data_IF_481158868571
#
_entry.id   IF_481158868571
#
_cell.length_a   1.000
_cell.length_b   1.000
_cell.length_c   1.000
_cell.angle_alpha   90.00
_cell.angle_beta   90.00
_cell.angle_gamma   90.00
#
_symmetry.space_group_name_H-M   'P 1'
#
loop_
_entity.id
_entity.type
_entity.pdbx_description
1 polymer ?
#
# COMPACT_ATOMS: atom_id res chain seq x y z
N UNK A 1 7.13 -1.74 -9.20
CA UNK A 1 6.38 -0.63 -9.97
C UNK A 1 6.06 -0.21 -8.80
N UNK A 2 6.59 1.25 -8.84
CA UNK A 2 5.85 2.05 -7.47
C UNK A 2 4.24 2.84 -8.40
N UNK A 3 3.40 3.09 -6.82
CA UNK A 3 2.19 3.68 -7.43
C UNK A 3 2.43 5.10 -6.98
N UNK A 4 2.40 6.11 -8.28
CA UNK A 4 2.30 7.10 -8.21
C UNK A 4 1.17 8.09 -6.72
N UNK A 5 -0.07 7.26 -6.98
CA UNK A 5 -1.22 7.86 -6.38
C UNK A 5 -2.02 6.72 -5.65
N UNK A 6 -2.40 6.94 -4.38
CA UNK A 6 -3.22 6.35 -3.44
C UNK A 6 -4.39 7.06 -3.13
N UNK A 7 -5.85 6.30 -3.12
CA UNK A 7 -7.14 7.35 -2.75
C UNK A 7 -7.23 6.29 -1.10
N UNK A 8 -7.38 7.62 -0.23
CA UNK A 8 -7.47 6.78 1.06
C UNK A 8 -9.34 6.74 1.22
N UNK A 9 -10.23 5.94 1.79
CA UNK A 9 -11.43 5.42 1.53
C UNK A 9 -12.00 5.61 3.24
N UNK A 10 -13.42 4.78 3.39
CA UNK A 10 -13.79 4.20 4.34
C UNK A 10 -13.06 3.15 5.13
N UNK A 11 -12.62 2.39 4.04
CA UNK A 11 -12.42 0.69 4.18
C UNK A 11 -10.99 0.40 4.20
N UNK A 12 -10.23 1.46 3.49
CA UNK A 12 -8.73 1.20 3.29
C UNK A 12 -7.97 2.25 2.09
N UNK A 13 -7.21 1.73 1.52
CA UNK A 13 -6.51 2.65 0.32
C UNK A 13 -6.64 1.79 -0.72
N UNK A 14 -7.60 2.66 -2.18
CA UNK A 14 -7.05 2.10 -3.34
C UNK A 14 -6.05 2.60 -4.03
N UNK A 15 -5.16 2.07 -4.66
CA UNK A 15 -4.09 1.93 -5.36
C UNK A 15 -4.45 2.21 -6.90
N UNK A 16 -4.05 3.06 -7.56
CA UNK A 16 -4.60 3.24 -9.20
C UNK A 16 -2.99 3.09 -9.64
N UNK A 17 -3.04 2.28 -10.85
CA UNK A 17 -1.55 1.39 -11.43
C UNK A 17 -1.72 1.81 -13.15
N UNK A 18 -1.08 2.80 -13.36
CA UNK A 18 -1.31 3.54 -15.28
C UNK A 18 -0.64 2.77 -15.80
N UNK A 19 -0.95 1.21 -15.95
CA UNK A 19 -0.12 0.31 -16.54
C UNK A 19 -1.30 -0.80 -17.47
N UNK A 20 -0.38 -1.37 -18.75
CA UNK A 20 -1.43 -2.64 -18.89
C UNK A 20 -1.33 -4.09 -17.58
N UNK A 21 -2.70 -4.44 -17.73
CA UNK A 21 -2.83 -5.40 -16.69
C UNK A 21 -1.92 -6.53 -16.40
N UNK A 22 -1.44 -6.73 -15.10
CA UNK A 22 -0.34 -7.35 -14.67
C UNK A 22 -0.75 -8.39 -14.60
N UNK A 23 -0.48 -9.84 -14.01
CA UNK A 23 -1.31 -10.50 -12.89
C UNK A 23 -0.36 -10.50 -11.67
N UNK A 24 -1.08 -9.86 -10.65
CA UNK A 24 -0.27 -9.47 -9.44
C UNK A 24 -0.19 -11.06 -8.52
N UNK A 25 0.93 -11.12 -8.63
CA UNK A 25 0.79 -12.32 -7.54
C UNK A 25 0.61 -12.09 -5.81
N UNK A 26 -0.18 -12.01 -5.54
CA UNK A 26 -0.30 -11.88 -3.54
C UNK A 26 0.36 -12.77 -2.74
N UNK A 27 1.36 -13.41 -3.17
CA UNK A 27 2.58 -14.20 -2.71
C UNK A 27 3.35 -13.52 -1.77
N UNK A 28 3.49 -12.37 -2.30
CA UNK A 28 4.54 -10.96 -1.97
C UNK A 28 4.39 -9.94 -1.59
N UNK A 29 3.23 -10.58 -0.17
CA UNK A 29 2.95 -9.51 0.33
C UNK A 29 3.78 -8.50 1.88
N UNK A 30 4.24 -7.56 2.00
CA UNK A 30 5.22 -7.27 2.76
C UNK A 30 5.12 -5.93 3.04
N UNK A 31 5.70 -5.63 4.18
CA UNK A 31 5.69 -3.86 5.24
C UNK A 31 7.34 -3.94 5.75
N UNK A 32 7.75 -2.38 4.66
CA UNK A 32 8.84 -2.18 5.28
C UNK A 32 8.72 -0.41 5.76
N UNK A 33 9.76 -0.50 6.80
CA UNK A 33 9.79 0.99 7.25
C UNK A 33 10.77 1.89 6.35
N UNK A 34 10.32 3.11 5.86
CA UNK A 34 11.18 3.64 5.07
C UNK A 34 11.36 5.23 5.36
N UNK A 35 12.59 5.77 4.94
CA UNK A 35 12.72 7.34 5.49
C UNK A 35 10.99 8.22 5.71
N UNK A 36 10.48 8.16 4.73
CA UNK A 36 9.05 8.95 5.16
C UNK A 36 7.77 8.17 4.97
N UNK A 37 7.86 6.67 5.72
CA UNK A 37 6.41 6.21 6.30
C UNK A 37 6.92 4.73 6.16
N UNK A 38 6.30 4.01 5.55
CA UNK A 38 5.67 2.76 5.34
C UNK A 38 6.15 2.28 4.03
N UNK A 39 6.58 1.20 3.02
CA UNK A 39 6.27 0.83 1.68
C UNK A 39 5.73 -0.66 2.15
N UNK A 40 4.60 -0.13 1.49
CA UNK A 40 3.87 -1.53 0.68
C UNK A 40 3.77 -2.66 -0.43
N UNK A 41 5.03 -3.51 -0.17
CA UNK A 41 4.48 -4.69 -1.57
C UNK A 41 4.10 -5.14 -1.28
N UNK A 42 3.48 -5.54 -2.82
CA UNK A 42 2.07 -6.08 -2.90
C UNK A 42 2.61 -7.02 -4.21
N UNK A 43 3.44 -8.63 -4.23
CA UNK A 43 3.99 -8.64 -5.63
C UNK A 43 5.32 -7.77 -6.49
N UNK A 44 4.95 -7.26 -7.30
CA UNK A 44 5.90 -6.64 -8.21
C UNK A 44 5.38 -4.91 -8.27
N UNK A 45 4.22 -4.61 -7.06
CA UNK A 45 3.79 -3.33 -6.97
C UNK A 45 3.92 -2.65 -5.42
N UNK A 46 4.87 -1.47 -5.05
CA UNK A 46 5.27 -1.10 -4.34
C UNK A 46 4.08 0.12 -4.18
N UNK A 47 3.53 0.47 -2.78
CA UNK A 47 2.30 1.30 -2.82
C UNK A 47 3.46 1.92 -1.36
N UNK A 48 3.84 3.52 -1.48
CA UNK A 48 4.36 4.05 -0.10
C UNK A 48 3.35 4.75 0.59
N UNK A 49 3.20 4.43 1.79
CA UNK A 49 2.13 4.89 2.71
C UNK A 49 2.71 6.03 3.18
N UNK A 50 2.62 6.68 3.23
CA UNK A 50 3.18 8.35 3.95
C UNK A 50 2.87 8.26 5.34
N UNK A 51 3.88 9.34 6.39
CA UNK A 51 3.90 9.31 7.90
C UNK A 51 2.59 9.56 8.22
N UNK A 52 1.22 10.55 7.79
CA UNK A 52 0.56 10.86 8.41
C UNK A 52 -0.77 9.86 8.38
N UNK A 53 -0.38 8.63 6.83
CA UNK A 53 -1.47 7.59 7.40
C UNK A 53 -0.79 6.59 7.49
N UNK A 54 -0.02 6.42 8.68
CA UNK A 54 0.30 5.05 9.33
C UNK A 54 -0.74 4.44 10.40
N UNK A 55 -0.79 5.80 11.22
CA UNK A 55 -2.28 5.03 11.83
C UNK A 55 -3.44 4.48 11.72
N UNK A 56 -3.84 5.35 10.26
CA UNK A 56 -5.09 5.02 9.65
C UNK A 56 -4.71 3.69 9.29
N UNK A 57 -3.57 3.45 8.57
CA UNK A 57 -3.81 2.49 7.60
C UNK A 57 -3.36 0.97 9.04
N UNK A 58 -3.26 0.93 9.79
CA UNK A 58 -3.26 0.11 10.82
C UNK A 58 -4.69 -0.18 11.73
N UNK A 59 -5.75 0.45 11.28
CA UNK A 59 -7.04 0.58 11.52
C UNK A 59 -8.18 -0.03 10.32
N UNK A 60 -7.63 0.85 9.16
CA UNK A 60 -7.99 0.45 7.83
C UNK A 60 -7.27 -0.37 7.18
N UNK A 61 -7.42 -1.45 7.54
CA UNK A 61 -6.02 -2.82 6.45
C UNK A 61 -6.26 -3.10 4.85
N UNK A 62 -7.55 -2.27 4.77
CA UNK A 62 -8.16 -3.08 2.93
C UNK A 62 -7.19 -2.60 2.22
N UNK A 63 -6.85 -2.63 1.01
CA UNK A 63 -5.90 -2.28 -0.36
C UNK A 63 -6.94 -3.32 -1.70
N UNK A 64 -6.91 -2.27 -2.27
CA UNK A 64 -7.43 -2.50 -3.48
C UNK A 64 -6.50 -1.92 -4.51
N UNK A 65 -6.21 -3.10 -5.62
CA UNK A 65 -5.34 -2.21 -6.67
C UNK A 65 -6.19 -2.31 -7.86
N UNK A 66 -6.17 -1.02 -8.81
CA UNK A 66 -6.79 -1.11 -9.73
C UNK A 66 -6.25 -0.90 -11.24
N UNK A 67 -6.11 -1.51 -12.06
CA UNK A 67 -5.03 -0.96 -13.52
C UNK A 67 -5.85 0.09 -13.88
N UNK A 68 -5.38 1.10 -14.66
CA UNK A 68 -5.90 2.10 -15.37
C UNK A 68 -5.33 2.28 -16.90
N UNK A 69 -6.07 1.53 -17.99
CA UNK A 69 -5.53 1.69 -19.41
C UNK A 69 -6.34 3.10 -20.15
N UNK A 70 -7.00 3.81 -19.63
CA UNK A 70 -7.66 5.09 -20.18
C UNK A 70 -8.90 4.97 -21.22
N UNK A 71 -8.43 3.72 -21.41
CA UNK A 71 -9.90 2.88 -22.47
C UNK A 71 -11.14 2.88 -21.79
N UNK A 72 -10.83 2.32 -20.81
CA UNK A 72 -12.57 2.17 -19.87
C UNK A 72 -12.61 3.19 -18.81
N UNK A 73 -14.23 3.30 -19.12
CA UNK A 73 -14.75 4.24 -17.94
C UNK A 73 -14.83 3.67 -16.33
N UNK A 74 -15.30 2.58 -15.93
CA UNK A 74 -15.13 1.53 -15.45
C UNK A 74 -14.08 0.42 -15.60
N UNK A 75 -13.40 0.20 -14.47
CA UNK A 75 -12.41 -1.02 -13.85
C UNK A 75 -12.55 -1.51 -12.69
N UNK A 76 -12.57 -3.20 -12.76
CA UNK A 76 -12.67 -3.66 -11.86
C UNK A 76 -11.14 -3.87 -10.78
N UNK A 77 -11.16 -4.41 -9.33
CA UNK A 77 -10.18 -4.33 -8.55
C UNK A 77 -9.52 -5.86 -9.48
N UNK A 78 -8.30 -5.63 -9.67
CA UNK A 78 -7.07 -6.59 -10.07
C UNK A 78 -6.97 -7.60 -8.60
N UNK A 79 -7.06 -6.26 -7.54
CA UNK A 79 -6.39 -7.78 -5.80
C UNK A 79 -7.34 -6.98 -5.33
N UNK A 80 -7.75 -7.20 -4.06
CA UNK A 80 -8.26 -6.95 -3.28
C UNK A 80 -7.88 -8.26 -2.35
N UNK A 81 -7.00 -7.32 -1.24
CA UNK A 81 -6.45 -8.06 0.41
C UNK A 81 -6.73 -7.00 1.19
N UNK A 82 -6.66 -7.57 2.66
CA UNK A 82 -6.21 -7.17 3.74
C UNK A 82 -4.90 -7.66 4.05
N UNK A 83 -4.06 -6.45 4.62
CA UNK A 83 -2.52 -6.48 5.17
C UNK A 83 -2.84 -6.79 6.44
N UNK A 84 -2.09 -8.13 6.61
CA UNK A 84 -1.98 -8.78 8.10
C UNK A 84 -1.45 -7.95 9.20
N UNK A 85 -2.23 -7.74 10.41
CA UNK A 85 -2.29 -6.84 11.17
C UNK A 85 -0.72 -6.94 11.67
N UNK A 86 0.17 -8.42 11.65
CA UNK A 86 1.50 -8.54 12.19
C UNK A 86 2.01 -7.81 11.44
N UNK A 87 2.18 -7.59 10.06
CA UNK A 87 2.91 -7.00 9.12
C UNK A 87 3.13 -5.29 9.55
N UNK A 88 1.93 -4.87 9.19
CA UNK A 88 1.72 -3.55 9.54
C UNK A 88 2.18 -2.64 10.65
N UNK A 89 2.17 -3.38 11.89
CA UNK A 89 2.23 -3.19 13.32
C UNK A 89 4.26 -3.01 13.67
N UNK A 90 4.45 -4.46 12.99
CA UNK A 90 5.94 -4.14 13.09
C UNK A 90 7.28 -3.18 11.91
N UNK A 91 6.57 -2.94 10.43
CA UNK A 91 6.81 -2.06 10.42
C UNK A 91 6.86 -0.75 10.89
N UNK A 92 5.34 -0.09 11.95
CA UNK A 92 5.49 0.86 12.41
C UNK A 92 5.81 1.59 13.43
N UNK A 93 6.45 0.14 14.56
CA UNK A 93 7.69 -0.12 15.01
C UNK A 93 8.56 0.16 14.84
N UNK A 94 8.84 -0.42 13.67
CA UNK A 94 10.43 -0.22 13.26
C UNK A 94 10.79 2.07 12.61
N UNK A 95 9.83 2.14 11.99
CA UNK A 95 9.44 3.11 11.85
C UNK A 95 9.55 4.32 12.65
N UNK A 96 8.80 3.82 13.46
CA UNK A 96 8.72 5.01 15.14
C UNK A 96 10.74 4.83 15.53
N UNK A 97 11.32 3.93 15.52
CA UNK A 97 12.41 3.24 16.01
C UNK A 97 13.15 4.58 15.28
N UNK A 98 13.22 4.92 13.78
CA UNK A 98 13.82 5.61 12.95
C UNK A 98 14.22 6.93 13.13
N UNK A 99 12.84 7.19 13.30
CA UNK A 99 12.33 8.90 13.61
C UNK A 99 12.99 9.35 15.14
N UNK A 100 13.07 8.22 15.79
CA UNK A 100 13.55 8.64 16.83
C UNK A 100 14.92 8.39 17.30
N UNK A 101 16.18 7.43 16.81
CA UNK A 101 17.16 7.64 16.59
C UNK A 101 17.71 9.01 15.57
N UNK A 102 16.42 9.81 14.21
CA UNK A 102 17.09 11.03 13.76
C UNK A 102 16.71 12.15 14.34
N UNK A 103 16.41 11.77 15.70
CA UNK A 103 16.04 12.99 16.75
C UNK A 103 16.58 13.18 18.00
#
# INVERSE_FOLDING_TARGET
MIVSNCLKTEEGIIALVYSVPIKVDRKGLNCKAIEMGILLSIGDIDIPIPEPMIDYITIHRSVAIYFLDGEKYLNEPAVKLEIPQELIFEAKGVYKHFKNDQS
#
